data_IF_588543529155
#
_entry.id   IF_588543529155
#
_cell.length_a   1.000
_cell.length_b   1.000
_cell.length_c   1.000
_cell.angle_alpha   90.00
_cell.angle_beta   90.00
_cell.angle_gamma   90.00
#
_symmetry.space_group_name_H-M   'P 1'
#
loop_
_entity.id
_entity.type
_entity.pdbx_description
1 polymer ?
#
# COMPACT_ATOMS: atom_id res chain seq x y z
N UNK A 1 -16.01 17.67 -20.15
CA UNK A 1 -15.06 17.16 -19.09
C UNK A 1 -16.14 17.02 -18.35
N UNK A 2 -16.38 16.04 -17.23
CA UNK A 2 -17.22 16.32 -16.24
C UNK A 2 -17.29 17.54 -15.37
N UNK A 3 -18.28 17.98 -14.76
CA UNK A 3 -18.73 18.91 -13.73
C UNK A 3 -17.76 18.25 -12.05
N UNK A 4 -18.19 16.82 -12.09
CA UNK A 4 -17.89 16.33 -11.18
C UNK A 4 -16.19 16.12 -11.52
N UNK A 5 -15.45 16.15 -12.03
CA UNK A 5 -14.28 15.67 -12.41
C UNK A 5 -13.48 17.03 -11.63
N UNK A 6 -14.17 18.09 -12.39
CA UNK A 6 -13.80 19.93 -12.63
C UNK A 6 -13.50 20.05 -10.88
N UNK A 7 -15.06 19.76 -10.01
CA UNK A 7 -14.70 20.00 -8.65
C UNK A 7 -14.04 19.62 -7.44
N UNK A 8 -13.63 18.12 -8.45
CA UNK A 8 -12.67 17.76 -7.33
C UNK A 8 -11.22 18.00 -7.61
N UNK A 9 -10.98 18.11 -8.79
CA UNK A 9 -9.55 18.50 -9.17
C UNK A 9 -9.79 20.41 -8.39
N UNK A 10 -10.34 20.53 -8.64
CA UNK A 10 -10.85 22.19 -7.86
C UNK A 10 -9.83 21.83 -6.28
N UNK A 11 -10.56 20.99 -5.73
CA UNK A 11 -10.83 20.69 -4.07
C UNK A 11 -9.45 20.32 -3.72
N UNK A 12 -8.92 19.38 -4.34
CA UNK A 12 -7.45 18.34 -4.49
C UNK A 12 -6.28 19.80 -4.53
N UNK A 13 -6.32 20.62 -5.73
CA UNK A 13 -5.76 21.32 -5.83
C UNK A 13 -5.45 22.40 -4.66
N UNK A 14 -6.92 22.76 -4.00
CA UNK A 14 -6.39 23.77 -2.86
C UNK A 14 -5.92 23.09 -1.99
N UNK A 15 -6.17 22.20 -1.64
CA UNK A 15 -5.89 21.25 -0.55
C UNK A 15 -4.07 21.38 -0.72
N UNK A 16 -3.33 20.86 -1.90
CA UNK A 16 -1.78 21.36 -2.26
C UNK A 16 -1.35 22.11 -1.96
N UNK A 17 -1.88 23.16 -2.28
CA UNK A 17 -2.00 25.07 -2.22
C UNK A 17 -1.49 25.24 -1.04
N UNK A 18 -1.60 24.52 0.02
CA UNK A 18 -1.90 24.93 1.64
C UNK A 18 -0.46 24.90 1.64
N UNK A 19 0.42 26.03 3.12
CA UNK A 19 1.68 25.37 3.42
C UNK A 19 1.89 24.48 4.05
N UNK A 20 3.21 23.85 3.90
CA UNK A 20 3.55 22.14 4.72
C UNK A 20 2.83 22.05 6.33
N UNK A 21 2.95 23.04 6.73
CA UNK A 21 2.05 23.34 8.01
C UNK A 21 0.75 22.91 8.14
N UNK A 22 -0.18 22.88 7.14
CA UNK A 22 -1.24 22.17 7.31
C UNK A 22 -1.70 21.39 6.37
N UNK A 23 -0.89 20.32 5.71
CA UNK A 23 -1.24 19.57 4.54
C UNK A 23 -1.07 18.03 5.09
N UNK A 24 -2.29 17.30 5.42
CA UNK A 24 -2.43 16.40 5.73
C UNK A 24 -2.07 15.18 4.43
N UNK A 25 -1.34 14.96 4.28
CA UNK A 25 -0.75 13.68 3.31
C UNK A 25 -1.10 12.78 4.32
N UNK A 26 -1.32 11.71 3.87
CA UNK A 26 -1.41 10.10 4.15
C UNK A 26 0.06 9.38 4.48
N UNK A 27 0.55 10.23 3.76
CA UNK A 27 2.40 9.78 3.70
C UNK A 27 2.84 10.58 5.41
N UNK A 28 4.03 10.15 6.40
CA UNK A 28 3.99 10.66 7.19
C UNK A 28 4.86 12.06 7.41
N UNK A 29 4.92 12.22 6.34
CA UNK A 29 5.77 14.20 6.13
C UNK A 29 4.93 14.74 6.11
N UNK A 30 3.51 15.03 5.54
CA UNK A 30 2.31 15.66 5.48
C UNK A 30 2.91 17.01 4.60
N UNK A 31 3.96 16.87 3.71
CA UNK A 31 4.10 17.79 2.57
C UNK A 31 4.76 16.93 1.69
N UNK A 32 4.65 17.63 0.08
CA UNK A 32 5.01 17.05 -1.09
C UNK A 32 6.54 16.76 -1.42
N UNK A 33 7.10 15.96 -1.44
CA UNK A 33 8.37 16.01 -1.41
C UNK A 33 9.38 16.89 -2.63
N UNK A 34 10.38 17.77 -2.17
CA UNK A 34 11.07 18.65 -2.94
C UNK A 34 10.93 17.65 -4.21
N UNK A 35 12.26 16.63 -4.40
CA UNK A 35 12.33 16.20 -5.45
C UNK A 35 11.51 15.67 -6.77
N UNK A 36 9.98 15.94 -6.12
CA UNK A 36 9.01 15.81 -7.11
C UNK A 36 7.86 16.87 -7.73
N UNK A 37 8.56 18.00 -6.84
CA UNK A 37 7.34 19.22 -6.70
C UNK A 37 7.00 19.41 -8.05
N UNK A 38 8.41 19.55 -9.48
CA UNK A 38 8.05 19.35 -10.42
C UNK A 38 7.26 18.45 -11.68
N UNK A 39 7.77 16.97 -11.01
CA UNK A 39 6.18 16.89 -11.95
C UNK A 39 5.02 16.60 -11.78
N UNK A 40 4.76 16.71 -10.38
CA UNK A 40 3.17 16.92 -10.38
C UNK A 40 2.76 18.44 -10.44
N UNK A 41 3.64 19.21 -10.46
CA UNK A 41 3.04 20.65 -10.98
C UNK A 41 2.41 19.97 -12.35
N UNK A 42 3.68 19.53 -13.31
CA UNK A 42 3.27 19.71 -15.18
C UNK A 42 1.92 18.64 -15.24
N UNK A 43 2.01 17.48 -14.28
CA UNK A 43 0.58 16.49 -14.19
C UNK A 43 -0.58 17.11 -13.99
N UNK A 44 -0.49 18.27 -12.93
CA UNK A 44 -1.75 19.39 -12.74
C UNK A 44 -1.89 20.29 -13.79
N UNK A 45 -1.46 20.20 -14.33
CA UNK A 45 -1.35 21.21 -15.16
C UNK A 45 -2.31 21.19 -16.41
N UNK A 46 -2.27 19.52 -16.76
CA UNK A 46 -3.09 18.83 -17.61
C UNK A 46 -4.24 18.76 -17.31
N UNK A 47 -5.40 19.68 -18.07
CA UNK A 47 -7.28 19.64 -17.74
C UNK A 47 -7.81 18.52 -17.13
N UNK A 48 -6.95 16.87 -18.14
CA UNK A 48 -7.74 15.95 -17.78
C UNK A 48 -7.15 15.24 -15.79
N UNK A 49 -6.09 15.45 -15.50
CA UNK A 49 -5.46 14.90 -14.47
C UNK A 49 -5.37 15.90 -13.45
N UNK A 50 -5.15 15.31 -11.80
CA UNK A 50 -4.82 15.83 -10.92
C UNK A 50 -4.14 14.57 -10.34
N UNK A 51 -3.01 15.26 -8.96
CA UNK A 51 -2.06 14.45 -8.35
C UNK A 51 -2.83 14.10 -6.95
N UNK A 52 -3.28 13.03 -6.16
CA UNK A 52 -3.81 12.75 -4.98
C UNK A 52 -2.86 12.65 -3.99
N UNK A 53 -1.75 11.49 -4.19
CA UNK A 53 -0.75 11.43 -2.85
C UNK A 53 0.48 10.95 -3.57
N UNK A 54 1.10 11.23 -3.06
CA UNK A 54 2.59 11.13 -3.86
C UNK A 54 3.80 10.79 -3.05
N UNK A 55 4.96 9.86 -3.20
CA UNK A 55 5.51 9.57 -2.56
C UNK A 55 7.27 9.79 -3.81
N UNK A 56 8.22 10.32 -3.52
CA UNK A 56 9.36 10.46 -4.58
C UNK A 56 9.92 9.09 -4.88
N UNK A 57 9.83 8.15 -3.44
CA UNK A 57 10.93 7.21 -3.47
C UNK A 57 11.76 7.70 -2.16
N UNK A 58 12.15 6.36 -1.54
CA UNK A 58 12.68 6.32 0.05
C UNK A 58 13.77 5.18 0.06
N UNK A 59 14.87 5.66 0.82
CA UNK A 59 15.58 4.73 2.15
C UNK A 59 14.58 5.25 3.36
N UNK A 60 14.97 3.56 3.92
CA UNK A 60 14.09 3.64 5.34
C UNK A 60 14.67 2.31 5.81
N UNK A 61 14.83 2.70 7.25
CA UNK A 61 15.03 1.33 7.94
C UNK A 61 13.88 1.29 8.80
N UNK A 62 13.55 -0.30 8.96
CA UNK A 62 11.92 -0.46 9.17
C UNK A 62 12.20 -2.06 10.15
N UNK A 63 11.64 -1.54 11.31
CA UNK A 63 11.15 -2.75 12.22
C UNK A 63 10.33 -3.61 12.06
N UNK A 64 10.18 -4.60 11.54
CA UNK A 64 8.82 -5.32 11.82
C UNK A 64 8.42 -6.00 13.20
N UNK A 65 6.72 -6.03 13.12
CA UNK A 65 6.09 -6.02 13.97
C UNK A 65 6.47 -7.86 14.39
N UNK A 66 6.19 -7.72 15.31
CA UNK A 66 6.16 -9.51 16.03
C UNK A 66 5.10 -9.93 15.50
N UNK A 67 5.39 -11.09 14.61
CA UNK A 67 4.44 -12.51 14.10
C UNK A 67 3.87 -12.91 15.14
N UNK A 68 3.14 -13.42 15.55
CA UNK A 68 2.74 -13.71 16.22
C UNK A 68 2.38 -15.20 15.33
N UNK A 69 3.27 -16.09 16.24
CA UNK A 69 2.82 -17.52 15.63
C UNK A 69 1.93 -18.07 16.50
N UNK A 70 0.64 -18.36 16.01
CA UNK A 70 -0.32 -19.30 16.98
C UNK A 70 0.24 -20.87 17.35
N UNK A 71 0.83 -20.74 18.61
CA UNK A 71 0.99 -22.05 19.25
C UNK A 71 -0.31 -22.70 18.72
N UNK A 72 -0.26 -23.73 17.59
CA UNK A 72 -1.17 -24.96 18.40
C UNK A 72 -1.10 -25.08 19.25
N UNK A 73 -2.19 -24.96 20.02
CA UNK A 73 -2.53 -25.72 21.50
C UNK A 73 -3.09 -27.23 21.66
N UNK A 74 -1.61 -27.62 21.61
CA UNK A 74 -1.36 -29.14 22.58
C UNK A 74 -2.21 -29.44 23.76
N UNK A 75 -3.32 -29.88 23.37
CA UNK A 75 -4.23 -30.21 24.72
C UNK A 75 -3.61 -31.36 25.02
N UNK A 76 -2.89 -31.62 25.97
CA UNK A 76 -2.30 -32.41 27.29
C UNK A 76 -3.43 -32.25 28.29
N UNK A 77 -4.41 -33.15 27.75
CA UNK A 77 -5.34 -33.43 28.85
C UNK A 77 -5.11 -34.70 29.47
N UNK A 78 -4.91 -34.19 31.34
CA UNK A 78 -4.76 -35.23 32.02
C UNK A 78 -5.49 -34.62 33.15
N UNK A 79 -6.70 -34.90 33.45
CA UNK A 79 -7.56 -34.39 34.78
C UNK A 79 -6.77 -34.41 36.15
N UNK A 80 -6.83 -33.21 36.70
CA UNK A 80 -7.37 -33.65 38.25
C UNK A 80 -7.81 -32.34 38.69
N UNK A 81 -9.26 -32.17 39.27
CA UNK A 81 -9.83 -31.58 40.53
C UNK A 81 -9.14 -30.49 41.36
N UNK A 82 -9.21 -29.33 41.15
CA UNK A 82 -10.41 -28.32 42.87
C UNK A 82 -10.05 -27.58 42.92
N UNK A 83 -11.52 -26.52 43.13
CA UNK A 83 -11.88 -25.32 43.89
C UNK A 83 -10.48 -24.27 44.16
N UNK A 84 -10.70 -23.27 43.19
CA UNK A 84 -10.68 -21.74 44.66
C UNK A 84 -11.03 -20.36 43.21
N UNK A 85 -11.90 -19.40 43.62
CA UNK A 85 -12.37 -18.60 43.12
C UNK A 85 -11.00 -17.40 43.41
N UNK A 86 -10.80 -17.39 41.98
CA UNK A 86 -10.44 -15.40 41.91
C UNK A 86 -10.67 -15.10 40.92
N UNK A 87 -11.57 -13.68 39.86
CA UNK A 87 -11.88 -13.63 39.13
C UNK A 87 -11.22 -12.82 38.45
N UNK A 88 -11.43 -12.75 36.76
CA UNK A 88 -10.39 -12.35 36.04
C UNK A 88 -10.03 -10.96 35.91
N UNK A 89 -9.01 -10.76 36.36
CA UNK A 89 -8.49 -9.47 36.35
C UNK A 89 -7.78 -9.34 34.34
N UNK A 90 -8.67 -8.73 33.81
CA UNK A 90 -8.33 -8.51 32.38
C UNK A 90 -6.90 -7.67 32.38
N UNK A 91 -5.47 -8.43 32.15
CA UNK A 91 -4.73 -7.67 31.84
C UNK A 91 -4.81 -6.95 30.28
N UNK A 92 -4.81 -5.61 30.67
CA UNK A 92 -5.31 -4.55 29.71
C UNK A 92 -3.83 -4.47 28.64
N UNK A 93 -4.84 -4.57 26.87
CA UNK A 93 -3.13 -4.47 26.61
C UNK A 93 -2.34 -2.72 26.28
N UNK A 94 -1.29 -3.36 26.83
CA UNK A 94 -0.20 -1.92 26.69
C UNK A 94 -0.54 -1.43 25.57
N UNK A 95 -1.05 -0.67 25.38
CA UNK A 95 -0.67 0.21 24.34
C UNK A 95 0.30 1.34 24.23
N UNK A 96 1.24 1.03 23.83
CA UNK A 96 2.38 2.02 22.93
C UNK A 96 2.15 1.77 21.65
N UNK A 97 1.08 1.76 21.40
CA UNK A 97 0.66 2.29 19.78
C UNK A 97 1.41 3.90 19.35
N UNK A 98 3.06 3.97 19.11
CA UNK A 98 3.30 4.90 18.41
C UNK A 98 3.24 4.31 16.72
N UNK A 99 1.95 4.86 16.19
CA UNK A 99 1.74 4.44 15.09
C UNK A 99 2.39 5.18 14.09
N UNK A 100 3.70 4.68 13.78
CA UNK A 100 4.29 4.97 12.33
C UNK A 100 5.02 4.23 11.84
N UNK A 101 3.70 3.51 10.99
CA UNK A 101 4.39 2.44 10.33
C UNK A 101 2.67 2.19 9.54
N UNK A 102 2.63 1.45 8.21
CA UNK A 102 1.16 0.83 8.26
C UNK A 102 1.31 -0.57 8.27
N UNK A 103 0.73 -1.13 9.50
CA UNK A 103 0.90 -2.60 9.98
C UNK A 103 1.03 -2.29 11.42
N UNK A 104 1.75 -3.63 11.90
CA UNK A 104 2.52 -3.97 12.93
C UNK A 104 4.20 -3.48 13.66
N UNK A 105 4.41 -2.43 12.17
CA UNK A 105 6.03 -2.46 12.82
C UNK A 105 6.00 -0.76 12.51
N UNK A 106 7.30 -0.48 12.68
CA UNK A 106 7.79 0.62 12.75
C UNK A 106 9.00 1.29 11.59
N UNK A 107 8.93 2.17 11.37
CA UNK A 107 10.11 3.56 11.17
C UNK A 107 11.32 3.92 11.83
N UNK A 108 11.84 3.29 11.67
CA UNK A 108 13.38 3.97 12.50
C UNK A 108 14.40 4.85 11.74
N UNK A 109 14.08 4.66 10.61
CA UNK A 109 14.93 5.63 9.58
C UNK A 109 13.96 6.17 8.42
N UNK A 110 14.27 7.33 8.04
CA UNK A 110 13.15 7.24 6.45
C UNK A 110 14.13 9.14 6.20
N UNK A 111 14.85 8.54 4.43
CA UNK A 111 15.17 9.66 4.13
C UNK A 111 14.31 9.53 2.54
N UNK A 112 14.37 10.79 2.09
CA UNK A 112 13.57 11.06 0.58
C UNK A 112 14.98 11.28 -0.33
N UNK A 113 16.26 11.23 -0.11
CA UNK A 113 17.41 11.81 -0.89
C UNK A 113 18.55 10.92 -0.95
N UNK A 114 18.97 11.04 -1.76
CA UNK A 114 20.48 9.76 -1.45
C UNK A 114 21.42 10.37 -0.67
N UNK A 115 21.86 8.97 0.36
CA UNK A 115 22.38 9.70 1.38
C UNK A 115 24.00 9.35 1.23
N UNK A 116 24.99 10.18 1.71
CA UNK A 116 26.34 10.53 1.45
C UNK A 116 27.13 8.98 1.59
N UNK A 117 27.43 8.32 0.81
CA UNK A 117 28.36 7.28 1.35
C UNK A 117 29.74 7.30 0.42
N UNK A 118 31.15 6.94 1.36
CA UNK A 118 31.22 6.96 2.75
C UNK A 118 30.61 8.90 3.47
N UNK A 119 30.83 8.40 4.59
CA UNK A 119 30.11 9.47 4.89
C UNK A 119 31.12 10.60 5.39
N UNK A 120 31.41 11.42 5.25
CA UNK A 120 32.58 12.35 5.26
C UNK A 120 33.07 12.56 6.70
N UNK A 121 34.26 12.63 7.19
CA UNK A 121 34.54 12.36 8.32
C UNK A 121 34.32 13.84 9.36
N UNK A 122 33.90 13.54 10.53
CA UNK A 122 33.41 14.81 11.07
C UNK A 122 34.42 15.91 11.13
N UNK A 123 33.84 17.11 11.25
CA UNK A 123 34.74 18.21 10.81
C UNK A 123 35.69 18.71 11.90
N UNK A 124 35.19 18.41 12.98
CA UNK A 124 35.78 18.89 14.43
C UNK A 124 35.86 18.14 15.24
N UNK A 125 37.05 17.19 15.25
CA UNK A 125 37.32 16.48 16.42
C UNK A 125 38.68 16.40 16.76
N UNK A 126 39.19 16.77 17.76
CA UNK A 126 40.84 16.55 18.26
C UNK A 126 41.11 15.32 19.28
N UNK A 127 39.94 14.06 19.01
CA UNK A 127 39.70 13.15 19.79
C UNK A 127 39.93 11.59 18.39
N UNK A 128 40.68 10.99 18.66
CA UNK A 128 40.85 9.75 17.43
C UNK A 128 39.15 9.20 17.15
N UNK A 129 39.11 8.94 15.75
CA UNK A 129 37.52 8.40 15.50
C UNK A 129 37.77 7.42 15.80
N UNK A 130 36.57 7.00 17.04
CA UNK A 130 35.69 5.76 17.24
C UNK A 130 35.03 5.71 15.72
N UNK A 131 34.39 4.46 14.95
CA UNK A 131 34.04 4.29 14.06
C UNK A 131 32.72 4.19 15.09
N UNK A 132 31.92 5.21 14.85
CA UNK A 132 30.26 5.35 15.32
C UNK A 132 30.07 4.43 14.09
N UNK A 133 29.41 2.79 14.85
CA UNK A 133 28.69 2.01 13.36
C UNK A 133 27.91 3.23 12.81
N UNK A 134 28.00 2.56 11.65
CA UNK A 134 27.13 3.28 10.24
C UNK A 134 25.77 3.33 10.90
N UNK A 135 25.05 2.90 11.80
CA UNK A 135 24.13 2.42 11.70
C UNK A 135 23.27 4.02 12.91
N UNK A 136 24.23 3.89 13.51
CA UNK A 136 24.02 4.94 14.77
C UNK A 136 23.98 6.76 14.07
N UNK A 137 24.94 6.60 12.77
CA UNK A 137 25.06 7.88 11.98
C UNK A 137 24.05 7.92 11.46
N UNK A 138 23.07 6.78 11.01
CA UNK A 138 21.87 6.57 10.19
C UNK A 138 20.82 7.26 10.95
N UNK A 139 20.24 6.93 12.29
CA UNK A 139 19.38 6.64 12.99
C UNK A 139 19.53 8.77 14.02
N UNK A 140 21.07 8.92 13.59
CA UNK A 140 20.85 10.44 14.44
C UNK A 140 21.17 11.23 13.20
N UNK A 141 20.98 11.04 11.62
CA UNK A 141 21.14 12.11 10.86
C UNK A 141 19.82 13.27 11.00
N UNK A 142 20.20 14.43 10.96
CA UNK A 142 19.47 15.57 11.07
C UNK A 142 18.24 15.31 10.26
N UNK A 143 18.40 15.13 9.36
CA UNK A 143 17.84 14.50 7.93
C UNK A 143 16.52 13.32 7.88
N UNK A 144 16.86 12.71 9.40
CA UNK A 144 15.98 11.64 9.40
C UNK A 144 14.26 11.83 9.75
N UNK A 145 13.35 12.12 9.14
CA UNK A 145 12.18 12.29 9.41
C UNK A 145 11.42 11.89 10.55
N UNK A 146 11.99 10.73 11.12
CA UNK A 146 11.39 10.05 12.39
C UNK A 146 12.17 10.54 13.46
N UNK A 147 11.21 11.51 14.04
CA UNK A 147 11.36 12.12 15.32
C UNK A 147 11.41 10.64 17.04
N UNK A 148 12.06 9.79 16.89
CA UNK A 148 12.33 8.75 17.97
C UNK A 148 13.72 9.02 18.49
N UNK A 149 13.62 9.00 20.06
CA UNK A 149 14.86 8.83 20.29
C UNK A 149 15.87 7.49 19.94
N UNK A 150 16.74 7.88 19.80
CA UNK A 150 17.88 6.42 18.57
C UNK A 150 17.34 5.58 19.63
N UNK A 151 17.33 4.19 19.02
CA UNK A 151 17.19 3.29 20.21
C UNK A 151 18.69 2.67 19.86
N UNK A 152 19.10 2.48 21.46
CA UNK A 152 20.65 1.90 22.10
C UNK A 152 20.78 0.86 21.07
N UNK A 153 22.00 1.54 20.43
CA UNK A 153 22.77 0.72 19.39
C UNK A 153 23.61 -0.10 20.30
N UNK A 154 23.61 -1.31 20.42
CA UNK A 154 24.46 -2.39 20.64
C UNK A 154 25.16 -3.34 20.15
N UNK A 155 26.55 -3.26 20.03
CA UNK A 155 27.23 -4.44 19.44
C UNK A 155 26.89 -5.86 19.60
N UNK A 156 26.68 -6.53 18.73
CA UNK A 156 26.36 -8.05 18.87
C UNK A 156 26.93 -8.73 18.37
N UNK A 157 27.89 -9.91 18.70
CA UNK A 157 28.54 -11.32 17.45
C UNK A 157 27.36 -11.62 16.70
N UNK A 158 28.07 -11.65 15.26
CA UNK A 158 26.95 -12.15 14.40
C UNK A 158 26.35 -13.84 14.45
N UNK A 159 27.19 -14.35 15.69
CA UNK A 159 26.66 -15.52 15.48
C UNK A 159 25.89 -15.96 16.87
N UNK A 160 25.38 -14.50 17.78
CA UNK A 160 24.42 -14.51 18.70
C UNK A 160 22.86 -15.05 17.88
N UNK A 161 22.36 -15.92 18.89
CA UNK A 161 21.27 -16.16 18.57
C UNK A 161 20.03 -15.04 18.68
N UNK A 162 19.11 -15.34 17.83
CA UNK A 162 18.42 -14.05 18.03
C UNK A 162 17.07 -14.11 19.40
N UNK A 163 17.09 -13.41 20.00
CA UNK A 163 16.52 -13.64 20.52
C UNK A 163 14.51 -13.91 20.49
N UNK A 164 13.79 -14.80 20.64
CA UNK A 164 12.43 -14.95 20.21
C UNK A 164 11.27 -14.12 19.94
N UNK A 165 11.57 -13.14 20.82
CA UNK A 165 10.61 -11.72 21.03
C UNK A 165 11.33 -10.95 19.58
N UNK A 166 12.19 -10.55 19.35
CA UNK A 166 13.31 -9.73 18.63
C UNK A 166 12.37 -9.83 17.12
N UNK A 167 12.07 -8.16 16.91
CA UNK A 167 11.83 -7.55 15.52
C UNK A 167 12.82 -7.43 14.89
N UNK A 168 12.79 -7.95 13.28
CA UNK A 168 13.82 -7.74 12.12
C UNK A 168 13.59 -6.19 11.74
N UNK A 169 14.95 -6.29 11.28
CA UNK A 169 15.37 -5.03 10.97
C UNK A 169 15.48 -5.18 9.95
N UNK A 170 15.10 -3.99 8.82
CA UNK A 170 15.26 -3.94 7.39
C UNK A 170 15.85 -2.71 6.71
N UNK A 171 16.52 -2.92 6.13
CA UNK A 171 17.27 -1.47 5.23
C UNK A 171 15.98 -1.72 3.71
N UNK A 172 15.66 -0.81 3.20
CA UNK A 172 14.38 -0.80 1.94
C UNK A 172 15.31 0.15 1.17
N UNK A 173 14.97 0.10 0.30
CA UNK A 173 14.63 1.15 -0.39
C UNK A 173 13.13 1.23 -1.35
N UNK A 174 12.36 2.32 -1.46
CA UNK A 174 11.07 1.97 -2.22
C UNK A 174 11.43 3.03 -3.19
N UNK A 175 10.82 2.56 -4.46
CA UNK A 175 10.69 3.45 -5.82
C UNK A 175 9.42 4.90 -5.53
N UNK A 176 9.43 5.90 -6.39
CA UNK A 176 8.18 6.42 -6.58
C UNK A 176 6.77 5.73 -6.73
N UNK A 177 5.84 6.26 -5.89
CA UNK A 177 4.18 5.82 -5.76
C UNK A 177 3.76 7.20 -5.83
N UNK A 178 2.77 7.14 -6.77
CA UNK A 178 1.97 8.22 -7.51
C UNK A 178 0.39 7.92 -7.82
N UNK A 179 -0.50 8.34 -7.02
CA UNK A 179 -1.85 8.70 -7.53
C UNK A 179 -2.62 9.65 -8.48
N UNK A 180 -2.84 9.25 -9.13
CA UNK A 180 -3.48 10.08 -10.66
C UNK A 180 -5.20 10.09 -10.41
N UNK A 181 -5.71 10.88 -10.67
CA UNK A 181 -7.03 11.31 -10.81
C UNK A 181 -7.22 11.63 -12.25
N UNK A 182 -7.98 10.67 -12.97
CA UNK A 182 -8.03 11.36 -14.09
C UNK A 182 -9.58 11.56 -14.41
N UNK A 183 -9.67 12.16 -15.88
CA UNK A 183 -11.13 12.80 -15.59
C UNK A 183 -11.99 11.87 -16.49
N UNK A 184 -11.42 10.72 -16.94
CA UNK A 184 -12.09 9.94 -17.77
C UNK A 184 -11.17 8.29 -18.20
N UNK A 185 -11.73 7.49 -18.19
CA UNK A 185 -11.08 6.02 -18.56
C UNK A 185 -9.88 5.86 -20.26
N UNK A 186 -10.51 7.04 -20.96
CA UNK A 186 -8.93 7.18 -22.18
C UNK A 186 -7.72 8.03 -21.29
N UNK A 187 -8.40 9.01 -21.10
CA UNK A 187 -7.46 9.64 -19.68
C UNK A 187 -6.40 8.65 -19.09
N UNK A 188 -7.03 8.21 -18.32
CA UNK A 188 -6.38 7.04 -17.71
C UNK A 188 -5.43 5.96 -18.29
N UNK A 189 -6.27 5.41 -19.68
CA UNK A 189 -5.50 4.66 -20.25
C UNK A 189 -3.80 5.17 -21.14
N UNK A 190 -4.25 6.81 -21.52
CA UNK A 190 -2.78 7.69 -21.77
C UNK A 190 -2.13 7.27 -20.36
N UNK A 191 -2.11 7.86 -19.36
CA UNK A 191 -1.18 7.96 -18.28
C UNK A 191 -0.62 6.17 -18.25
N UNK A 192 -1.54 5.24 -18.31
CA UNK A 192 -1.02 3.60 -18.09
C UNK A 192 0.50 3.34 -18.36
N UNK A 193 -0.52 3.89 -20.04
CA UNK A 193 0.35 3.41 -21.23
C UNK A 193 2.20 4.66 -21.06
N UNK A 194 1.79 5.28 -20.62
CA UNK A 194 3.28 6.33 -20.53
C UNK A 194 3.91 5.50 -19.59
N UNK A 195 3.24 5.28 -17.71
CA UNK A 195 3.84 5.19 -16.90
C UNK A 195 4.62 3.10 -16.89
N UNK A 196 3.72 2.78 -17.94
CA UNK A 196 4.56 1.18 -18.02
C UNK A 196 5.87 1.48 -18.78
N UNK A 197 5.63 2.55 -20.28
CA UNK A 197 6.75 2.58 -20.77
C UNK A 197 8.03 3.36 -19.99
N UNK A 198 7.82 4.12 -18.74
CA UNK A 198 8.67 4.79 -18.15
C UNK A 198 8.96 3.34 -17.37
N UNK A 199 9.35 2.54 -17.41
CA UNK A 199 9.31 1.05 -16.22
C UNK A 199 8.69 1.29 -15.19
N UNK A 200 7.50 1.91 -15.05
CA UNK A 200 6.43 1.62 -13.59
C UNK A 200 5.35 0.45 -14.14
N UNK A 201 5.76 -1.27 -14.24
CA UNK A 201 5.34 -2.03 -14.64
C UNK A 201 3.83 -2.62 -14.22
N UNK A 202 4.17 -2.21 -12.81
CA UNK A 202 3.06 -2.74 -11.24
C UNK A 202 2.02 -1.54 -11.40
N UNK A 203 2.19 -0.40 -12.47
CA UNK A 203 0.85 0.24 -12.31
C UNK A 203 -0.72 -0.43 -12.62
N UNK A 204 -1.51 0.48 -12.41
CA UNK A 204 -2.80 -0.42 -12.98
C UNK A 204 -4.23 1.35 -12.54
N UNK A 205 -5.17 0.68 -13.01
CA UNK A 205 -6.29 1.55 -12.84
C UNK A 205 -7.00 1.02 -11.59
N UNK A 206 -7.20 1.98 -11.19
CA UNK A 206 -8.15 1.52 -9.52
C UNK A 206 -9.08 2.51 -9.69
N UNK A 207 -10.39 1.92 -9.49
CA UNK A 207 -11.64 2.62 -9.50
C UNK A 207 -11.88 3.04 -8.24
N UNK A 208 -11.79 4.32 -8.23
CA UNK A 208 -13.02 5.44 -7.00
C UNK A 208 -13.36 6.59 -7.61
N UNK A 209 -14.75 7.28 -7.09
CA UNK A 209 -15.76 6.51 -6.13
C UNK A 209 -16.77 6.48 -5.90
N UNK A 210 -18.04 5.26 -5.26
CA UNK A 210 -19.10 5.38 -5.82
C UNK A 210 -19.76 7.11 -5.32
N UNK A 211 -20.83 7.19 -5.80
CA UNK A 211 -21.62 9.01 -5.55
C UNK A 211 -22.82 9.06 -4.29
N UNK A 212 -22.27 8.26 -3.35
CA UNK A 212 -23.41 8.38 -2.30
C UNK A 212 -23.43 9.03 -1.33
N UNK A 213 -22.71 10.00 -0.80
CA UNK A 213 -21.76 10.37 0.45
C UNK A 213 -22.32 12.45 0.20
N UNK A 214 -23.03 12.81 -0.51
CA UNK A 214 -23.49 14.47 -0.89
C UNK A 214 -24.75 14.38 -1.12
N UNK A 215 -25.69 14.14 -0.37
CA UNK A 215 -27.32 14.02 -0.30
C UNK A 215 -27.68 15.03 0.86
N UNK A 216 -27.77 16.04 0.53
CA UNK A 216 -28.18 17.55 1.46
C UNK A 216 -29.18 16.91 2.61
N UNK A 217 -29.53 17.18 4.25
CA UNK A 217 -30.55 16.37 5.03
C UNK A 217 -31.73 16.74 4.35
N UNK A 218 -32.27 16.42 3.87
CA UNK A 218 -33.88 16.67 3.15
C UNK A 218 -34.76 15.93 2.49
N UNK A 219 -35.27 15.64 3.66
CA UNK A 219 -36.83 14.34 3.35
C UNK A 219 -36.61 12.79 3.17
N UNK A 220 -36.39 12.11 4.06
CA UNK A 220 -36.99 10.88 4.52
C UNK A 220 -38.51 10.55 4.82
N UNK A 221 -39.04 10.79 3.82
CA UNK A 221 -40.91 10.22 4.15
C UNK A 221 -40.33 8.50 4.28
N UNK A 222 -40.91 8.27 5.01
CA UNK A 222 -41.28 6.98 5.61
C UNK A 222 -42.46 6.16 4.84
N UNK A 223 -42.15 5.68 4.29
CA UNK A 223 -43.63 4.65 3.74
C UNK A 223 -43.04 3.20 4.40
N UNK A 224 -44.21 3.22 5.50
CA UNK A 224 -44.57 2.19 6.78
C UNK A 224 -45.05 1.14 5.50
N UNK A 225 -44.58 -0.25 5.83
CA UNK A 225 -45.24 -1.50 4.81
C UNK A 225 -45.60 -2.06 5.66
N UNK A 226 -46.74 -2.03 6.16
CA UNK A 226 -47.40 -2.82 7.32
C UNK A 226 -47.97 -4.52 6.83
N UNK A 227 -47.39 -5.63 7.08
CA UNK A 227 -48.32 -7.19 6.83
C UNK A 227 -49.12 -7.33 5.65
N UNK A 228 -49.57 -8.20 5.28
CA UNK A 228 -50.41 -9.09 5.62
C UNK A 228 -50.49 -10.65 4.90
N UNK A 229 -50.36 -11.98 5.53
CA UNK A 229 -50.22 -13.13 5.84
C UNK A 229 -51.34 -13.73 4.71
N UNK A 230 -51.34 -14.80 3.68
CA UNK A 230 -52.26 -15.41 3.05
C UNK A 230 -51.91 -17.01 2.56
N UNK A 231 -52.46 -17.91 3.59
CA UNK A 231 -52.30 -19.20 3.80
C UNK A 231 -52.91 -19.71 2.01
N UNK A 232 -52.15 -21.03 2.19
CA UNK A 232 -53.56 -22.29 0.91
C UNK A 232 -52.50 -23.09 0.45
N UNK A 233 -52.18 -24.43 0.08
CA UNK A 233 -52.86 -25.53 0.11
C UNK A 233 -52.78 -25.93 -1.38
N UNK A 234 -51.91 -27.37 -1.45
CA UNK A 234 -52.86 -28.53 -0.94
C UNK A 234 -53.00 -29.31 -1.88
N UNK A 235 -52.45 -30.20 -2.96
CA UNK A 235 -52.85 -31.12 -4.26
C UNK A 235 -52.13 -31.70 -5.37
N UNK A 236 -50.78 -32.69 -4.88
CA UNK A 236 -51.51 -34.28 -5.32
C UNK A 236 -51.61 -34.67 -6.80
N UNK A 237 -50.31 -35.27 -6.89
CA UNK A 237 -49.77 -35.95 -7.59
C UNK A 237 -51.18 -36.57 -9.10
N UNK A 238 -51.09 -36.52 -10.70
CA UNK A 238 -51.68 -37.53 -11.77
C UNK A 238 -51.31 -38.15 -12.40
N UNK A 239 -50.73 -39.08 -12.44
CA UNK A 239 -50.23 -40.29 -13.42
C UNK A 239 -50.85 -40.41 -14.68
N UNK A 240 -50.14 -40.24 -16.15
CA UNK A 240 -49.86 -40.94 -16.94
C UNK A 240 -51.82 -41.14 -18.02
N UNK A 241 -51.84 -41.63 -19.24
CA UNK A 241 -50.84 -42.70 -20.02
C UNK A 241 -50.04 -42.01 -21.61
N UNK A 242 -49.29 -42.94 -22.04
CA UNK A 242 -48.66 -43.02 -23.07
C UNK A 242 -49.09 -43.95 -24.16
N UNK A 243 -49.24 -43.40 -25.49
CA UNK A 243 -50.22 -44.77 -26.50
C UNK A 243 -48.63 -44.84 -27.43
N UNK A 244 -48.50 -46.14 -28.08
CA UNK A 244 -47.94 -46.83 -29.13
C UNK A 244 -48.86 -46.37 -30.30
N UNK A 245 -48.36 -46.51 -31.67
CA UNK A 245 -47.04 -46.78 -32.37
C UNK A 245 -46.78 -46.07 -33.22
N UNK A 246 -45.45 -46.04 -34.40
CA UNK A 246 -45.24 -46.30 -36.04
C UNK A 246 -44.51 -45.38 -36.23
N UNK A 247 -43.18 -45.95 -36.46
CA UNK A 247 -42.73 -46.22 -37.93
C UNK A 247 -41.54 -45.02 -38.79
N UNK A 248 -40.31 -45.48 -38.75
CA UNK A 248 -39.34 -45.16 -39.77
C UNK A 248 -38.73 -43.70 -40.07
N UNK A 249 -37.65 -44.07 -40.04
CA UNK A 249 -36.13 -43.69 -40.52
C UNK A 249 -35.07 -43.54 -39.90
N UNK A 250 -34.13 -43.93 -39.99
CA UNK A 250 -32.38 -43.69 -39.78
C UNK A 250 -31.76 -42.78 -40.53
N UNK A 251 -32.02 -41.91 -39.69
CA UNK A 251 -31.10 -40.21 -40.38
C UNK A 251 -29.76 -40.08 -39.12
N UNK A 252 -28.87 -40.50 -39.57
CA UNK A 252 -27.77 -40.00 -38.52
C UNK A 252 -27.30 -38.77 -39.08
N UNK A 253 -28.15 -37.48 -37.67
CA UNK A 253 -27.98 -36.05 -37.71
C UNK A 253 -26.78 -35.86 -36.46
N UNK A 254 -25.37 -35.21 -37.31
CA UNK A 254 -24.78 -35.22 -36.20
C UNK A 254 -24.87 -33.34 -35.92
N UNK A 255 -25.82 -33.39 -35.01
CA UNK A 255 -26.26 -32.31 -34.21
C UNK A 255 -25.48 -31.59 -33.44
N UNK A 256 -24.43 -30.43 -34.33
CA UNK A 256 -23.17 -29.63 -33.30
C UNK A 256 -24.19 -29.03 -31.95
N UNK A 257 -23.99 -29.09 -31.08
CA UNK A 257 -24.27 -28.69 -29.53
C UNK A 257 -24.10 -26.95 -29.87
N UNK A 258 -24.79 -26.19 -30.52
CA UNK A 258 -24.94 -24.68 -29.81
C UNK A 258 -24.77 -24.17 -29.14
N UNK A 259 -24.20 -23.64 -28.07
CA UNK A 259 -24.70 -22.96 -27.07
C UNK A 259 -24.85 -21.66 -27.24
N UNK A 260 -26.04 -21.61 -26.28
CA UNK A 260 -26.65 -19.97 -26.26
C UNK A 260 -25.78 -18.76 -26.41
N UNK A 261 -25.31 -18.64 -26.73
CA UNK A 261 -24.21 -17.04 -26.70
C UNK A 261 -24.66 -16.23 -25.30
N UNK A 262 -24.74 -16.14 -24.72
CA UNK A 262 -25.01 -15.25 -23.26
C UNK A 262 -25.05 -13.75 -24.37
N UNK A 263 -25.99 -12.72 -24.09
CA UNK A 263 -26.02 -11.79 -24.85
C UNK A 263 -25.19 -10.71 -23.73
N UNK A 264 -24.12 -10.67 -24.10
CA UNK A 264 -22.74 -9.89 -23.33
C UNK A 264 -23.90 -8.51 -23.23
N UNK A 265 -23.95 -8.66 -21.91
CA UNK A 265 -24.64 -6.81 -21.10
C UNK A 265 -23.74 -5.71 -21.87
N UNK A 266 -24.27 -5.01 -22.77
CA UNK A 266 -23.07 -3.78 -22.60
C UNK A 266 -22.78 -3.09 -21.59
N UNK A 267 -21.25 -3.81 -21.66
CA UNK A 267 -20.32 -2.80 -20.19
C UNK A 267 -20.88 -1.03 -20.25
N UNK A 268 -22.11 -0.92 -19.28
CA UNK A 268 -21.66 0.55 -19.22
C UNK A 268 -20.53 0.79 -18.91
N UNK A 269 -19.57 1.70 -20.22
CA UNK A 269 -18.73 2.32 -19.95
C UNK A 269 -18.77 3.78 -18.89
N UNK A 270 -18.06 3.58 -17.80
CA UNK A 270 -17.96 4.14 -16.34
C UNK A 270 -17.35 5.27 -17.19
N UNK A 271 -18.44 6.14 -17.32
CA UNK A 271 -18.66 7.78 -17.90
C UNK A 271 -17.38 8.58 -17.14
N UNK A 272 -17.22 7.84 -15.76
CA UNK A 272 -16.94 9.06 -14.49
C UNK A 272 -15.13 9.15 -14.39
N UNK A 273 -14.82 9.90 -13.38
CA UNK A 273 -13.61 10.08 -12.85
C UNK A 273 -12.49 8.37 -12.56
N UNK A 274 -11.54 8.21 -12.66
CA UNK A 274 -10.78 7.00 -12.81
C UNK A 274 -9.70 7.54 -12.17
N UNK A 275 -9.13 6.40 -10.94
CA UNK A 275 -7.74 6.67 -10.33
C UNK A 275 -6.75 5.98 -11.28
N UNK A 276 -5.58 6.16 -11.52
CA UNK A 276 -4.88 5.21 -11.78
C UNK A 276 -3.39 5.36 -11.15
N UNK A 277 -2.83 4.22 -10.07
CA UNK A 277 -1.80 4.11 -9.31
C UNK A 277 -0.41 3.65 -10.10
N UNK A 278 0.66 4.56 -9.94
CA UNK A 278 1.58 4.49 -10.28
C UNK A 278 2.52 4.07 -9.45
N UNK A 279 3.33 3.28 -10.01
CA UNK A 279 4.09 2.08 -8.69
C UNK A 279 5.47 1.20 -9.90
N UNK A 280 6.44 0.75 -9.16
CA UNK A 280 7.20 -0.21 -9.62
C UNK A 280 7.38 -0.80 -8.06
N UNK A 281 8.04 -2.27 -8.40
CA UNK A 281 8.86 -2.99 -7.99
C UNK A 281 9.79 -3.17 -8.43
N UNK A 282 10.17 -2.96 -9.33
CA UNK A 282 11.57 -3.03 -10.31
C UNK A 282 13.00 -2.10 -9.60
N UNK A 283 12.65 -1.30 -9.03
CA UNK A 283 13.90 -0.73 -7.88
C UNK A 283 13.81 -1.31 -6.73
N UNK A 284 12.64 -1.63 -6.35
CA UNK A 284 12.45 -2.07 -5.15
C UNK A 284 13.63 -2.68 -4.30
N UNK A 285 13.88 -2.85 -3.06
CA UNK A 285 15.01 -3.39 -2.54
C UNK A 285 14.47 -3.38 -0.67
N UNK A 286 14.70 -4.72 -0.64
CA UNK A 286 14.19 -4.99 0.96
C UNK A 286 15.23 -6.31 1.56
N UNK A 287 15.99 -5.57 2.13
CA UNK A 287 17.74 -5.73 3.01
C UNK A 287 17.75 -6.51 4.15
N UNK A 288 17.41 -7.67 4.96
CA UNK A 288 17.53 -7.60 6.46
C UNK A 288 18.96 -7.19 6.97
N UNK A 289 19.44 -6.47 8.36
CA UNK A 289 20.42 -5.95 8.27
C UNK A 289 20.53 -6.14 9.82
N UNK A 290 19.66 -6.70 10.83
CA UNK A 290 19.62 -6.82 12.55
C UNK A 290 18.55 -7.37 13.25
N UNK A 291 18.44 -6.94 13.65
CA UNK A 291 17.15 -7.21 14.79
C UNK A 291 17.32 -6.14 16.37
N UNK A 292 15.76 -5.88 16.49
CA UNK A 292 15.38 -5.05 17.42
C UNK A 292 15.29 -5.86 18.66
N UNK A 293 15.35 -6.00 19.79
CA UNK A 293 14.96 -7.13 21.43
C UNK A 293 13.75 -6.05 21.42
N UNK A 294 13.28 -7.11 22.10
CA UNK A 294 12.27 -6.20 22.92
C UNK A 294 12.28 -5.05 23.61
N UNK A 295 13.50 -5.17 24.78
CA UNK A 295 13.42 -3.69 25.26
C UNK A 295 13.93 -2.35 24.42
N UNK A 296 13.80 -3.07 23.13
CA UNK A 296 14.05 -1.64 22.16
C UNK A 296 15.43 -1.28 21.50
N UNK A 297 16.77 -2.37 21.74
CA UNK A 297 18.28 -2.26 21.44
C UNK A 297 18.28 -2.58 20.51
N UNK A 298 18.50 -2.31 19.32
CA UNK A 298 18.97 -2.29 18.21
C UNK A 298 20.33 -3.30 18.08
N UNK A 299 20.43 -4.10 17.22
CA UNK A 299 21.37 -5.41 17.14
C UNK A 299 21.75 -5.25 15.96
N UNK A 300 23.07 -4.94 14.72
CA UNK A 300 23.10 -5.89 13.38
C UNK A 300 23.20 -6.45 13.35
N UNK A 301 23.05 -7.54 12.38
CA UNK A 301 23.64 -8.98 12.26
C UNK A 301 24.61 -9.00 10.92
N UNK A 302 24.82 -7.97 10.20
CA UNK A 302 25.48 -7.11 9.53
C UNK A 302 26.85 -6.52 9.54
N UNK A 303 28.25 -6.77 8.98
CA UNK A 303 28.90 -5.77 9.32
C UNK A 303 28.66 -4.28 8.54
N UNK A 304 29.59 -3.11 9.06
CA UNK A 304 29.39 -1.64 8.45
C UNK A 304 29.61 -2.13 7.12
N UNK A 305 30.75 -2.83 6.66
CA UNK A 305 31.42 -2.87 4.99
C UNK A 305 29.91 -3.18 4.19
N UNK A 306 29.10 -4.39 4.84
CA UNK A 306 27.94 -4.75 3.83
C UNK A 306 27.01 -3.86 4.03
N UNK A 307 26.35 -3.30 5.34
CA UNK A 307 25.40 -2.37 5.47
C UNK A 307 25.86 -0.75 4.37
N UNK A 308 27.13 -0.66 4.29
CA UNK A 308 27.55 0.16 3.81
C UNK A 308 27.16 0.16 1.93
N UNK A 309 27.83 -1.15 1.75
CA UNK A 309 27.02 -1.66 0.33
C UNK A 309 25.84 -1.55 -0.29
N UNK A 310 25.26 -2.17 0.55
CA UNK A 310 23.64 -1.83 0.91
C UNK A 310 23.10 -0.98 0.48
N UNK A 311 23.87 0.04 1.25
CA UNK A 311 23.25 1.81 1.02
C UNK A 311 23.76 2.27 -0.57
N UNK A 312 25.40 2.11 -0.78
CA UNK A 312 25.61 2.68 -2.12
C UNK A 312 24.48 1.95 -3.19
N UNK A 313 23.87 0.61 -2.96
CA UNK A 313 22.71 -0.03 -3.81
C UNK A 313 21.93 0.74 -3.71
N UNK A 314 21.29 1.28 -2.66
CA UNK A 314 20.15 2.01 -2.26
C UNK A 314 20.47 3.68 -3.05
N UNK A 315 21.65 4.23 -2.83
CA UNK A 315 21.57 5.65 -3.66
C UNK A 315 21.78 5.06 -5.37
N UNK A 316 22.25 4.36 -5.85
CA UNK A 316 21.94 3.64 -7.63
C UNK A 316 20.61 3.47 -7.53
N UNK A 317 19.62 2.86 -7.06
CA UNK A 317 18.07 2.74 -7.30
C UNK A 317 17.54 4.19 -7.37
N UNK A 318 18.33 5.63 -6.51
CA UNK A 318 17.98 6.85 -6.15
C UNK A 318 17.54 7.40 -7.94
N UNK A 319 19.39 6.66 -8.60
CA UNK A 319 19.40 7.18 -9.36
C UNK A 319 18.32 6.87 -11.03
N UNK A 320 17.83 5.21 -10.80
CA UNK A 320 17.21 4.85 -11.83
C UNK A 320 15.81 5.26 -11.43
N UNK A 321 15.65 5.22 -10.25
CA UNK A 321 13.90 5.82 -9.91
C UNK A 321 13.86 7.74 -10.41
N UNK A 322 15.02 8.23 -10.27
CA UNK A 322 14.99 9.52 -11.23
C UNK A 322 15.13 9.67 -12.67
N UNK A 323 15.33 8.72 -13.12
CA UNK A 323 15.61 7.74 -14.72
C UNK A 323 14.23 7.36 -15.38
N UNK A 324 13.31 6.73 -14.22
CA UNK A 324 12.22 7.08 -14.60
C UNK A 324 11.04 7.78 -14.41
N UNK A 325 11.12 9.00 -13.32
CA UNK A 325 10.65 9.90 -12.66
C UNK A 325 10.31 10.52 -14.53
N UNK A 326 11.62 10.97 -14.88
CA UNK A 326 12.05 11.81 -16.44
C UNK A 326 11.05 11.45 -17.37
N UNK A 327 10.87 10.11 -17.24
CA UNK A 327 10.72 9.37 -18.70
C UNK A 327 8.87 9.57 -18.42
N UNK A 328 8.51 9.29 -17.24
CA UNK A 328 7.53 9.06 -16.80
C UNK A 328 6.59 10.66 -17.37
N UNK A 329 7.82 11.59 -17.08
CA UNK A 329 6.61 13.13 -17.27
C UNK A 329 6.70 13.64 -18.59
N UNK A 330 7.69 13.10 -19.37
CA UNK A 330 7.77 13.18 -20.83
C UNK A 330 6.58 12.04 -21.19
N UNK A 331 6.57 10.91 -21.17
CA UNK A 331 5.88 10.15 -21.57
C UNK A 331 4.15 10.21 -21.65
N UNK A 332 3.93 11.05 -20.20
CA UNK A 332 2.36 11.52 -20.21
C UNK A 332 2.42 12.62 -20.42
N UNK A 333 3.81 14.00 -20.92
CA UNK A 333 3.12 15.45 -21.27
C UNK A 333 2.70 14.68 -22.72
N UNK A 334 3.94 14.06 -23.42
CA UNK A 334 3.66 14.04 -24.71
C UNK A 334 2.36 13.39 -25.17
N UNK A 335 1.71 12.52 -24.62
CA UNK A 335 0.51 11.39 -24.43
C UNK A 335 -1.03 12.60 -24.43
N UNK A 336 -0.60 14.14 -23.93
CA UNK A 336 -1.79 14.59 -23.88
C UNK A 336 -1.73 16.19 -24.44
N UNK A 337 -0.79 16.60 -25.48
CA UNK A 337 -0.49 17.17 -26.33
C UNK A 337 -1.11 16.79 -27.66
#
# INVERSE_FOLDING_TARGET
>A
MSSVFQSKKAKILSQLSVPDDDYDDASPKGSVDAPIQSLISDINAIDSLVTTSSCSGRIAIFAHGLKSNPVPDIDLSHENTDTNTITPTKAAPSQTSTAQGKGTGAWLFVSHEPLPHPFPPPQSTTSPPSPDPLLHTLLTLPGNEISTPPPRSISSHPSDPIPPSSRLLHLKFEPLILHILCASLPSARKVLVAAQGAGFRESGISSVPNVEDEAEPGSRQKHDATRRHGEDGGGTIGSAPVGDAGDGGLEVGFKGRTFPRRPKKSQKQSSGPVMVAIRTTGLAMDAPIGYMTAEGAVRLSVSDAYLGSILAVANERFGGNEERKVRLREGILRAFQ
#
